data_IF_231877125240
#
_entry.id   IF_231877125240
#
_cell.length_a   1.000
_cell.length_b   1.000
_cell.length_c   1.000
_cell.angle_alpha   90.00
_cell.angle_beta   90.00
_cell.angle_gamma   90.00
#
_symmetry.space_group_name_H-M   'P 1'
#
loop_
_entity.id
_entity.type
_entity.pdbx_description
1 polymer ?
#
# COMPACT_ATOMS: atom_id res chain seq x y z
N UNK A 1 15.33 -25.77 -5.44
CA UNK A 1 15.37 -24.70 -5.19
C UNK A 1 16.81 -24.60 -3.88
N UNK A 2 17.86 -23.84 -4.19
CA UNK A 2 18.91 -24.05 -3.09
C UNK A 2 18.77 -22.88 -2.69
N UNK A 3 19.60 -22.78 -1.22
CA UNK A 3 19.65 -21.66 -0.27
C UNK A 3 20.51 -20.01 -0.78
N UNK A 4 21.53 -20.32 -1.72
CA UNK A 4 21.80 -19.23 -2.59
C UNK A 4 20.79 -18.66 -3.50
N UNK A 5 20.27 -18.67 -4.07
CA UNK A 5 18.92 -19.00 -5.11
C UNK A 5 18.11 -18.07 -4.09
N UNK A 6 17.44 -18.87 -3.77
CA UNK A 6 16.59 -18.10 -2.48
C UNK A 6 17.26 -16.40 -1.93
N UNK A 7 18.44 -16.50 -1.51
CA UNK A 7 19.03 -15.16 -1.23
C UNK A 7 19.27 -14.77 -2.29
N UNK A 8 20.14 -14.82 -2.98
CA UNK A 8 19.17 -13.86 -4.50
C UNK A 8 18.00 -13.39 -4.73
N UNK A 9 17.40 -14.35 -5.06
CA UNK A 9 15.74 -13.47 -5.01
C UNK A 9 15.51 -12.25 -3.58
N UNK A 10 15.64 -12.81 -2.81
CA UNK A 10 15.32 -11.86 -1.65
C UNK A 10 16.18 -10.50 -1.64
N UNK A 11 17.30 -10.38 -2.18
CA UNK A 11 18.24 -9.41 -2.52
C UNK A 11 17.28 -8.50 -3.69
N UNK A 12 17.04 -9.44 -4.65
CA UNK A 12 16.63 -8.84 -5.70
C UNK A 12 15.00 -8.18 -5.66
N UNK A 13 14.44 -8.75 -4.79
CA UNK A 13 13.12 -8.43 -3.98
C UNK A 13 13.10 -7.22 -3.39
N UNK A 14 14.05 -6.91 -2.27
CA UNK A 14 13.95 -5.79 -1.51
C UNK A 14 14.95 -4.65 -2.30
N UNK A 15 15.62 -4.97 -3.85
CA UNK A 15 16.49 -3.84 -4.49
C UNK A 15 15.18 -3.14 -5.32
N UNK A 16 14.26 -4.17 -5.93
CA UNK A 16 13.21 -3.61 -6.49
C UNK A 16 11.80 -2.50 -5.41
N UNK A 17 12.03 -2.92 -4.78
CA UNK A 17 10.75 -2.46 -3.71
C UNK A 17 11.60 -0.70 -3.11
N UNK A 18 12.67 -1.34 -2.64
CA UNK A 18 13.49 -0.20 -2.82
C UNK A 18 13.16 0.97 -3.67
N UNK A 19 14.11 0.21 -5.17
CA UNK A 19 13.59 1.23 -6.05
C UNK A 19 12.17 1.80 -6.49
N UNK A 20 11.62 1.17 -6.06
CA UNK A 20 10.20 1.51 -6.56
C UNK A 20 9.46 2.53 -5.67
N UNK A 21 10.44 3.01 -4.40
CA UNK A 21 9.87 3.63 -3.49
C UNK A 21 10.45 5.11 -3.41
N UNK A 22 11.93 5.06 -4.63
CA UNK A 22 13.03 6.02 -4.02
C UNK A 22 12.02 7.13 -4.80
N UNK A 23 11.21 7.33 -5.82
CA UNK A 23 10.45 8.61 -6.14
C UNK A 23 9.52 9.05 -5.37
N UNK A 24 9.40 8.58 -4.25
CA UNK A 24 8.19 9.26 -3.18
C UNK A 24 9.10 9.49 -1.78
N UNK A 25 10.25 9.16 -1.84
CA UNK A 25 11.31 9.79 -0.72
C UNK A 25 12.06 11.00 -1.26
N UNK A 26 12.17 11.07 -2.89
CA UNK A 26 13.08 12.03 -3.46
C UNK A 26 11.86 13.25 -2.99
N UNK A 27 10.61 12.72 -3.89
CA UNK A 27 9.15 13.75 -4.01
C UNK A 27 9.12 14.60 -2.35
N UNK A 28 9.56 13.51 -1.37
CA UNK A 28 9.08 14.36 0.23
C UNK A 28 10.13 15.33 0.43
N UNK A 29 11.66 14.51 0.31
CA UNK A 29 13.07 15.33 0.54
C UNK A 29 13.23 16.53 -0.35
N UNK A 30 12.52 16.95 -1.28
CA UNK A 30 12.32 17.78 -2.61
C UNK A 30 11.02 18.88 -2.23
N UNK A 31 10.53 18.37 -1.05
CA UNK A 31 9.11 19.28 -0.92
C UNK A 31 8.98 20.73 -0.45
N UNK A 32 8.61 21.70 -1.12
CA UNK A 32 9.28 23.29 -1.21
C UNK A 32 8.34 23.86 -0.10
N UNK A 33 9.34 24.49 0.51
CA UNK A 33 8.39 25.40 1.94
C UNK A 33 7.16 25.67 1.95
N UNK A 34 6.65 25.89 2.84
CA UNK A 34 5.29 26.06 2.55
C UNK A 34 4.16 24.91 1.97
N UNK A 35 4.55 24.17 1.64
CA UNK A 35 4.45 22.67 0.55
C UNK A 35 4.22 22.08 1.95
N UNK A 36 3.15 20.66 1.58
CA UNK A 36 3.18 19.35 2.25
C UNK A 36 2.88 18.35 1.15
N UNK A 37 3.88 17.37 0.95
CA UNK A 37 3.77 16.51 -0.09
C UNK A 37 2.95 15.57 0.63
N UNK A 38 1.76 14.92 -0.45
CA UNK A 38 0.71 13.93 0.32
C UNK A 38 0.94 12.42 0.21
N UNK A 39 2.44 12.22 -0.01
CA UNK A 39 2.72 10.76 -0.23
C UNK A 39 2.47 10.14 -1.53
N UNK A 40 1.98 10.46 -2.48
CA UNK A 40 0.84 10.18 -3.68
C UNK A 40 1.28 10.58 -5.11
N UNK A 41 2.25 10.06 -5.73
CA UNK A 41 2.75 10.64 -6.97
C UNK A 41 2.45 9.66 -8.05
N UNK A 42 1.88 8.13 -8.09
CA UNK A 42 1.07 8.10 -9.01
C UNK A 42 -0.32 7.58 -8.72
N UNK A 43 -1.24 7.72 -9.95
CA UNK A 43 -2.76 8.14 -9.54
C UNK A 43 -3.07 8.69 -8.50
N UNK A 44 -2.87 9.79 -7.98
CA UNK A 44 -3.38 10.42 -7.02
C UNK A 44 -5.17 10.60 -7.03
N UNK A 45 -5.66 10.23 -7.61
CA UNK A 45 -7.25 10.53 -7.59
C UNK A 45 -7.29 9.36 -6.52
N UNK A 46 -7.24 7.95 -7.37
CA UNK A 46 -7.22 7.06 -6.57
C UNK A 46 -6.26 7.00 -5.31
N UNK A 47 -5.24 7.44 -5.53
CA UNK A 47 -4.46 7.17 -3.92
C UNK A 47 -5.32 7.62 -2.63
N UNK A 48 -6.02 8.97 -2.68
CA UNK A 48 -6.60 9.96 -2.40
C UNK A 48 -8.19 8.73 -1.75
N UNK A 49 -8.91 8.36 -2.83
CA UNK A 49 -9.94 7.91 -2.48
C UNK A 49 -9.47 6.61 -1.41
N UNK A 50 -8.36 5.97 -1.66
CA UNK A 50 -7.85 4.64 -0.87
C UNK A 50 -7.64 5.27 0.86
N UNK A 51 -7.25 6.59 0.92
CA UNK A 51 -7.22 7.59 1.70
C UNK A 51 -8.25 7.40 2.53
N UNK A 52 -9.25 7.68 1.64
CA UNK A 52 -10.83 8.29 2.21
C UNK A 52 -11.36 7.24 3.16
N UNK A 53 -11.48 5.83 2.10
CA UNK A 53 -11.62 4.35 2.59
C UNK A 53 -10.85 4.31 4.11
N UNK A 54 -9.42 4.52 3.88
CA UNK A 54 -8.61 4.29 5.34
C UNK A 54 -8.80 5.03 6.51
N UNK A 55 -9.32 6.26 6.42
CA UNK A 55 -9.99 7.30 7.41
C UNK A 55 -11.22 6.62 7.83
N UNK A 56 -12.24 5.70 7.02
CA UNK A 56 -13.07 5.40 7.68
C UNK A 56 -13.06 3.80 8.40
N UNK A 57 -12.33 3.43 8.21
CA UNK A 57 -11.28 2.46 8.82
C UNK A 57 -10.78 2.50 10.05
N UNK A 58 -9.88 3.79 10.05
CA UNK A 58 -9.40 4.62 11.10
C UNK A 58 -10.63 4.87 12.33
N UNK A 59 -11.71 5.41 11.89
CA UNK A 59 -12.67 5.67 12.57
C UNK A 59 -14.24 4.78 13.22
N UNK A 60 -12.69 3.15 12.95
CA UNK A 60 -13.77 2.08 13.53
C UNK A 60 -14.39 1.84 12.73
N UNK A 61 -15.03 2.20 11.30
CA UNK A 61 -16.07 1.13 10.10
C UNK A 61 -15.56 0.43 9.40
N UNK A 62 -16.27 -0.91 9.09
CA UNK A 62 -16.11 -1.63 8.86
C UNK A 62 -16.98 -1.97 7.47
N UNK A 63 -18.00 -1.13 7.56
CA UNK A 63 -18.84 -0.58 6.22
C UNK A 63 -18.77 0.82 5.45
N UNK A 64 -17.81 0.78 4.06
CA UNK A 64 -17.69 1.48 3.48
C UNK A 64 -18.64 2.16 3.30
N UNK A 65 -18.66 3.60 3.38
CA UNK A 65 -19.79 4.44 2.51
C UNK A 65 -19.00 5.74 1.80
N UNK A 66 -20.04 6.17 0.82
CA UNK A 66 -19.24 6.98 -0.14
C UNK A 66 -19.41 8.98 0.75
N UNK A 67 -18.14 8.97 1.18
CA UNK A 67 -18.08 10.21 2.02
C UNK A 67 -18.51 11.35 1.46
N UNK A 68 -18.33 11.39 0.02
CA UNK A 68 -18.75 12.27 -0.84
C UNK A 68 -19.90 12.32 -1.43
N UNK A 69 -20.88 12.15 -1.52
CA UNK A 69 -22.27 12.04 -1.94
C UNK A 69 -23.70 12.51 -0.80
N UNK A 70 -23.94 13.62 -1.03
CA UNK A 70 -25.38 14.33 0.00
C UNK A 70 -26.71 13.08 0.36
N UNK A 71 -26.54 12.05 -0.89
CA UNK A 71 -27.64 10.85 -0.75
C UNK A 71 -27.05 10.03 1.01
N UNK A 72 -28.47 10.12 1.37
CA UNK A 72 -28.55 9.18 2.71
C UNK A 72 -28.48 7.82 1.95
N UNK A 73 -27.52 6.72 2.76
CA UNK A 73 -27.02 5.50 2.14
C UNK A 73 -26.54 4.55 3.66
N UNK A 74 -26.71 3.03 3.17
CA UNK A 74 -26.61 2.24 3.83
C UNK A 74 -24.67 2.11 3.97
N UNK A 75 -23.72 1.94 4.31
CA UNK A 75 -22.08 1.31 4.47
C UNK A 75 -22.59 -0.28 3.43
N UNK A 76 -21.35 -0.25 3.01
CA UNK A 76 -21.54 -2.00 2.12
C UNK A 76 -19.87 -2.42 2.46
N UNK A 77 -19.89 -3.83 2.72
CA UNK A 77 -18.29 -4.37 2.94
C UNK A 77 -17.67 -4.27 1.53
N UNK A 78 -17.06 -3.61 1.15
CA UNK A 78 -16.56 -3.28 -0.41
C UNK A 78 -15.48 -2.15 0.49
N UNK A 79 -14.10 -2.26 -0.04
CA UNK A 79 -13.04 -1.93 -0.06
C UNK A 79 -12.25 -2.51 1.61
N UNK A 80 -12.49 -3.77 1.97
CA UNK A 80 -12.93 -4.08 3.52
C UNK A 80 -11.16 -3.92 3.85
N UNK A 81 -10.08 -4.37 2.76
CA UNK A 81 -9.03 -4.75 3.12
C UNK A 81 -8.49 -2.85 3.27
N UNK A 82 -9.01 -1.85 2.37
CA UNK A 82 -8.71 -0.04 3.05
C UNK A 82 -9.16 0.21 4.20
N UNK A 83 -10.46 -0.64 4.39
CA UNK A 83 -10.55 -0.30 6.11
C UNK A 83 -9.53 -1.26 6.81
N UNK A 84 -9.40 -1.96 6.61
CA UNK A 84 -8.47 -2.82 7.52
C UNK A 84 -7.37 -2.61 7.87
N UNK A 85 -6.79 -1.71 6.94
CA UNK A 85 -5.19 -0.65 6.92
C UNK A 85 -5.90 0.51 8.07
N UNK A 86 -7.01 0.96 7.61
CA UNK A 86 -7.31 2.26 8.62
C UNK A 86 -7.95 1.55 10.53
N UNK A 87 -7.85 0.54 10.41
CA UNK A 87 -8.09 -0.37 11.67
C UNK A 87 -6.22 -0.57 12.14
N UNK A 88 -5.79 -0.92 11.36
CA UNK A 88 -4.33 -1.12 11.67
C UNK A 88 -3.22 0.19 11.88
N UNK A 89 -3.99 1.23 10.73
CA UNK A 89 -3.42 2.19 11.79
C UNK A 89 -3.86 3.13 13.11
N UNK A 90 -5.03 2.44 13.55
CA UNK A 90 -5.71 2.69 14.82
C UNK A 90 -4.97 2.07 15.72
N UNK A 91 -4.83 0.80 15.77
CA UNK A 91 -4.11 0.14 16.69
C UNK A 91 -2.69 0.47 16.93
N UNK A 92 -2.22 1.16 15.87
CA UNK A 92 -0.32 0.86 15.82
C UNK A 92 -0.19 2.63 16.01
N UNK A 93 -1.32 3.59 15.92
CA UNK A 93 -1.11 5.00 15.98
C UNK A 93 -0.35 5.41 14.70
N UNK A 94 0.29 4.70 13.67
CA UNK A 94 0.98 5.38 12.72
C UNK A 94 0.00 6.18 11.89
N UNK A 95 0.36 7.07 11.27
CA UNK A 95 -0.13 7.82 10.03
C UNK A 95 -0.91 6.97 9.07
N UNK A 96 -2.01 7.39 8.62
CA UNK A 96 -2.40 6.58 7.40
C UNK A 96 -1.52 6.11 5.92
N UNK A 97 -0.78 7.24 5.65
CA UNK A 97 0.10 7.46 4.70
C UNK A 97 1.50 6.70 4.96
N UNK A 98 1.69 6.58 6.29
CA UNK A 98 2.76 5.39 6.59
C UNK A 98 2.05 3.96 6.22
N UNK A 99 1.42 3.52 6.71
CA UNK A 99 0.60 2.44 6.86
C UNK A 99 -0.03 1.91 5.53
N UNK A 100 -0.37 2.79 4.33
CA UNK A 100 -0.39 2.78 3.04
C UNK A 100 0.88 1.90 2.42
N UNK A 101 1.92 2.99 2.88
CA UNK A 101 3.08 2.39 1.96
C UNK A 101 3.95 1.34 2.65
N UNK A 102 3.59 0.85 3.83
CA UNK A 102 3.72 -0.54 4.23
C UNK A 102 3.31 -1.40 3.71
N UNK A 103 1.64 -1.07 3.35
CA UNK A 103 1.36 -2.57 2.72
C UNK A 103 1.54 -2.69 1.27
N UNK A 104 1.83 -1.27 1.05
CA UNK A 104 2.12 -1.43 -0.89
C UNK A 104 3.36 -2.06 -0.83
N UNK A 105 4.45 -1.84 0.14
CA UNK A 105 5.79 -2.76 -0.05
C UNK A 105 5.67 -4.18 0.47
N UNK A 106 4.89 -4.27 1.41
CA UNK A 106 4.66 -5.66 1.59
C UNK A 106 3.82 -6.53 0.53
N UNK A 107 3.12 -5.76 -0.18
CA UNK A 107 2.17 -6.38 -1.71
C UNK A 107 2.83 -6.63 -2.60
N UNK A 108 4.13 -5.38 -2.76
CA UNK A 108 5.28 -5.62 -3.52
C UNK A 108 6.18 -6.85 -3.54
N UNK A 109 6.83 -6.60 -2.30
CA UNK A 109 7.37 -8.34 -1.59
C UNK A 109 6.71 -9.71 -1.90
N UNK A 110 5.38 -9.47 -1.69
CA UNK A 110 4.62 -10.68 -1.84
C UNK A 110 4.26 -10.81 -3.21
N UNK A 111 3.92 -10.46 -3.64
CA UNK A 111 3.63 -10.32 -5.26
C UNK A 111 4.89 -11.24 -6.62
N UNK A 112 6.46 -10.42 -5.69
CA UNK A 112 7.76 -10.74 -6.33
C UNK A 112 7.91 -11.73 -6.35
N UNK A 113 7.79 -12.43 -5.28
CA UNK A 113 7.84 -14.02 -4.34
C UNK A 113 6.93 -14.69 -4.87
N UNK A 114 5.76 -14.19 -5.14
CA UNK A 114 4.72 -14.96 -5.95
C UNK A 114 5.28 -15.23 -7.07
N UNK A 115 5.67 -14.44 -7.64
CA UNK A 115 5.94 -14.71 -9.63
C UNK A 115 7.06 -15.27 -9.02
N UNK A 116 8.23 -15.33 -8.81
CA UNK A 116 9.05 -16.24 -9.18
C UNK A 116 8.81 -17.46 -8.73
N UNK A 117 7.77 -17.71 -7.61
CA UNK A 117 7.46 -19.03 -7.48
C UNK A 117 6.78 -19.73 -8.36
N UNK A 118 5.50 -18.88 -9.05
CA UNK A 118 5.30 -19.54 -10.59
C UNK A 118 6.17 -19.73 -11.39
N UNK A 119 7.07 -18.51 -11.82
CA UNK A 119 7.77 -18.68 -12.56
C UNK A 119 8.99 -19.98 -13.20
N UNK A 120 9.78 -20.19 -11.22
CA UNK A 120 10.31 -21.83 -11.42
C UNK A 120 9.74 -22.96 -11.71
N UNK A 121 8.16 -22.80 -11.45
CA UNK A 121 7.15 -23.76 -11.14
C UNK A 121 7.03 -23.96 -12.80
N UNK A 122 6.89 -22.95 -13.20
CA UNK A 122 6.68 -23.18 -14.56
C UNK A 122 7.92 -23.74 -15.78
N UNK A 123 9.14 -23.57 -15.32
CA UNK A 123 10.04 -23.85 -16.12
C UNK A 123 10.74 -25.03 -15.68
N UNK A 124 10.48 -25.78 -14.80
CA UNK A 124 10.72 -26.77 -14.10
C UNK A 124 10.21 -28.00 -15.07
N UNK A 125 9.21 -27.91 -15.78
CA UNK A 125 8.24 -28.54 -16.76
C UNK A 125 9.11 -28.30 -18.25
#
# INVERSE_FOLDING_TARGET
>A
MNRREWRWVALVTLALVAASNLPYLIAWAVTPDGAHFTGLIFNPQDGNSYMAKMRQGLTGSWLFRLPYTPEPHNGAPVYVFYLALGHAARWTGLPLIVVYHAARMAGGVAMLLAFYGLASRLSDD
#
